data_IF_338230566567
#
_entry.id   IF_338230566567
#
_cell.length_a   1.000
_cell.length_b   1.000
_cell.length_c   1.000
_cell.angle_alpha   90.00
_cell.angle_beta   90.00
_cell.angle_gamma   90.00
#
_symmetry.space_group_name_H-M   'P 1'
#
loop_
_entity.id
_entity.type
_entity.pdbx_description
1 polymer ?
#
# COMPACT_ATOMS: atom_id res chain seq x y z
N UNK A 1 0.40 -19.55 -2.76
CA UNK A 1 0.13 -18.45 -1.65
C UNK A 1 -0.81 -18.55 -1.32
N UNK A 2 -1.34 -18.80 0.29
CA UNK A 2 -2.19 -18.96 1.13
C UNK A 2 -3.49 -17.84 0.99
N UNK A 3 -2.62 -16.77 1.01
CA UNK A 3 -3.95 -15.71 0.21
C UNK A 3 -4.59 -15.72 -1.15
N UNK A 4 -4.03 -16.10 -2.07
CA UNK A 4 -4.35 -16.15 -3.41
C UNK A 4 -5.33 -17.60 -3.38
N UNK A 5 -4.77 -18.78 -2.58
CA UNK A 5 -5.39 -19.60 -2.80
C UNK A 5 -6.69 -20.17 -1.84
N UNK A 6 -7.08 -18.67 -1.01
CA UNK A 6 -8.34 -18.96 -0.23
C UNK A 6 -8.29 -19.39 0.80
N UNK A 7 -7.32 -19.59 1.82
CA UNK A 7 -7.04 -20.25 2.43
C UNK A 7 -7.00 -18.92 4.45
N UNK A 8 -6.67 -17.66 3.82
CA UNK A 8 -6.86 -16.23 4.66
C UNK A 8 -8.37 -15.59 4.33
N UNK A 9 -8.95 -15.24 5.21
CA UNK A 9 -9.51 -14.20 5.29
C UNK A 9 -10.21 -12.55 4.68
N UNK A 10 -10.32 -12.11 3.94
CA UNK A 10 -10.22 -11.18 3.85
C UNK A 10 -10.85 -10.29 5.30
N UNK A 11 -10.00 -8.85 4.98
CA UNK A 11 -10.52 -7.83 6.37
C UNK A 11 -11.66 -7.17 5.94
N UNK A 12 -12.19 -7.20 4.64
CA UNK A 12 -13.15 -6.41 4.16
C UNK A 12 -13.91 -7.60 3.36
N UNK A 13 -14.34 -8.61 4.23
CA UNK A 13 -15.29 -9.61 2.90
C UNK A 13 -16.32 -8.89 2.27
N UNK A 14 -16.98 -8.06 2.46
CA UNK A 14 -18.29 -7.47 2.21
C UNK A 14 -18.06 -6.91 0.69
N UNK A 15 -16.84 -6.55 0.35
CA UNK A 15 -16.31 -5.91 -0.31
C UNK A 15 -16.07 -6.53 -1.76
N UNK A 16 -15.77 -6.26 -3.13
CA UNK A 16 -15.51 -7.11 -4.15
C UNK A 16 -14.41 -8.05 -4.13
N UNK A 17 -14.19 -9.41 -4.53
CA UNK A 17 -12.99 -10.15 -4.46
C UNK A 17 -11.77 -9.17 -4.97
N UNK A 18 -11.57 -8.42 -5.71
CA UNK A 18 -10.78 -7.94 -6.47
C UNK A 18 -10.12 -6.96 -5.74
N UNK A 19 -10.88 -6.48 -4.64
CA UNK A 19 -10.64 -4.96 -3.76
C UNK A 19 -10.16 -5.45 -2.34
N UNK A 20 -9.74 -7.49 -2.47
CA UNK A 20 -9.71 -8.14 -0.93
C UNK A 20 -8.75 -7.77 -0.09
N UNK A 21 -8.33 -7.66 0.76
CA UNK A 21 -7.30 -7.08 1.33
C UNK A 21 -6.78 -8.14 2.68
N UNK A 22 -5.27 -8.62 3.24
CA UNK A 22 -5.85 -9.66 3.83
C UNK A 22 -4.43 -9.54 4.91
N UNK A 23 -4.44 -9.81 5.99
CA UNK A 23 -3.18 -9.87 7.29
C UNK A 23 -2.96 -11.27 7.55
N UNK A 24 -1.84 -11.90 7.39
CA UNK A 24 -1.00 -13.16 7.69
C UNK A 24 0.51 -12.98 8.09
N UNK A 25 0.20 -13.05 8.98
CA UNK A 25 1.59 -13.07 10.14
C UNK A 25 2.49 -12.05 10.22
N UNK A 26 1.35 -10.80 10.43
CA UNK A 26 1.75 -9.40 10.37
C UNK A 26 2.38 -8.81 8.78
N UNK A 27 2.09 -9.67 8.02
CA UNK A 27 2.18 -8.95 7.00
C UNK A 27 0.87 -8.64 6.13
N UNK A 28 0.64 -7.44 5.46
CA UNK A 28 -0.68 -6.92 4.83
C UNK A 28 -0.52 -7.24 3.61
N UNK A 29 -1.63 -8.33 2.52
CA UNK A 29 -1.65 -7.93 1.33
C UNK A 29 -2.75 -7.63 0.58
N UNK A 30 -2.30 -7.05 -0.71
CA UNK A 30 -3.24 -6.16 -1.35
C UNK A 30 -3.56 -6.66 -2.72
N UNK A 31 -4.12 -6.57 -3.87
CA UNK A 31 -4.10 -7.07 -5.07
C UNK A 31 -3.88 -6.28 -5.50
N UNK A 32 -3.05 -6.63 -6.95
CA UNK A 32 -2.63 -5.18 -7.73
C UNK A 32 -4.01 -5.58 -8.79
N UNK A 33 -5.07 -4.74 -8.96
CA UNK A 33 -6.10 -4.66 -9.97
C UNK A 33 -6.43 -3.64 -9.89
N UNK A 34 -6.74 -2.40 -10.61
CA UNK A 34 -7.63 -1.50 -10.85
C UNK A 34 -8.89 -1.59 -9.86
N UNK A 35 -9.45 -0.60 -9.19
CA UNK A 35 -10.28 -0.44 -8.10
C UNK A 35 -11.15 0.44 -8.39
N UNK A 36 -12.59 0.26 -8.17
CA UNK A 36 -13.46 1.25 -8.43
C UNK A 36 -12.81 2.31 -9.42
N UNK A 37 -12.43 1.65 -10.70
CA UNK A 37 -12.55 2.88 -12.09
C UNK A 37 -11.19 3.54 -11.85
N UNK A 38 -10.25 3.22 -10.90
CA UNK A 38 -9.34 4.41 -10.90
C UNK A 38 -8.42 4.55 -11.86
N UNK A 39 -7.98 3.63 -12.08
CA UNK A 39 -6.63 3.76 -13.39
C UNK A 39 -7.93 3.40 -14.61
N UNK A 40 -8.61 3.62 -15.08
CA UNK A 40 -9.76 3.12 -16.29
C UNK A 40 -9.31 4.75 -17.30
N UNK A 41 -8.88 5.48 -17.08
CA UNK A 41 -8.70 6.52 -18.26
C UNK A 41 -7.36 6.39 -18.65
N UNK A 42 -5.95 5.60 -17.50
CA UNK A 42 -5.29 5.42 -17.57
C UNK A 42 -4.50 3.76 -18.45
N UNK A 43 -5.56 3.05 -18.51
CA UNK A 43 -5.11 1.48 -19.03
C UNK A 43 -5.85 0.94 -17.93
N UNK A 44 -6.57 1.20 -17.29
CA UNK A 44 -6.97 -0.14 -16.04
C UNK A 44 -6.08 -0.55 -15.14
N UNK A 45 -6.54 -2.66 -15.30
CA UNK A 45 -5.67 -3.24 -14.71
C UNK A 45 -4.00 -3.49 -14.71
N UNK A 46 -3.48 -2.62 -16.28
CA UNK A 46 -2.56 -2.94 -16.73
C UNK A 46 -1.60 -1.37 -15.99
N UNK A 47 -2.10 -0.21 -15.85
CA UNK A 47 -1.71 0.93 -14.82
C UNK A 47 -1.82 0.84 -13.66
N UNK A 48 -2.79 0.06 -12.86
CA UNK A 48 -2.62 -0.75 -11.55
C UNK A 48 -1.15 -1.60 -11.38
N UNK A 49 -0.92 -2.30 -11.98
CA UNK A 49 0.21 -3.09 -12.68
C UNK A 49 1.46 -2.54 -12.49
N UNK A 50 1.43 -1.59 -13.11
CA UNK A 50 2.08 -0.87 -13.10
C UNK A 50 2.74 0.45 -11.84
N UNK A 51 1.57 0.95 -11.79
CA UNK A 51 1.32 1.82 -10.44
C UNK A 51 2.45 0.65 -9.15
N UNK A 52 1.78 -0.46 -8.58
CA UNK A 52 2.54 -1.39 -7.92
C UNK A 52 3.99 -1.65 -8.07
N UNK A 53 4.51 -1.36 -9.43
CA UNK A 53 5.86 -1.65 -9.44
C UNK A 53 6.55 -0.41 -9.24
N UNK A 54 5.66 1.15 -9.98
CA UNK A 54 6.56 2.08 -9.43
C UNK A 54 6.62 2.47 -7.54
N UNK A 55 5.55 2.33 -7.34
CA UNK A 55 5.40 1.89 -5.52
C UNK A 55 7.16 1.18 -5.09
N UNK A 56 6.95 0.38 -5.44
CA UNK A 56 8.51 -0.57 -4.79
C UNK A 56 9.72 0.44 -5.16
N UNK A 57 9.19 0.82 -6.07
CA UNK A 57 10.62 1.77 -7.14
C UNK A 57 10.73 2.82 -5.87
N UNK A 58 10.16 3.45 -5.62
CA UNK A 58 9.57 4.41 -4.66
C UNK A 58 10.74 4.25 -3.07
N UNK A 59 10.18 2.70 -2.86
CA UNK A 59 10.82 2.18 -1.41
C UNK A 59 11.95 1.94 -1.63
N UNK A 60 12.49 1.19 -2.82
CA UNK A 60 13.42 1.42 -3.05
C UNK A 60 14.50 2.65 -3.05
N UNK A 61 14.34 3.30 -3.80
CA UNK A 61 15.00 4.99 -3.65
C UNK A 61 14.84 5.40 -2.42
N UNK A 62 13.80 5.46 -1.49
CA UNK A 62 14.43 5.62 -0.26
C UNK A 62 15.22 4.80 0.72
N UNK A 63 14.89 3.62 0.51
CA UNK A 63 15.78 3.05 1.00
C UNK A 63 17.29 2.85 0.87
N UNK A 64 17.74 3.02 -0.10
CA UNK A 64 19.16 3.53 -0.61
C UNK A 64 19.51 4.82 -0.22
N UNK A 65 18.68 5.70 0.44
CA UNK A 65 19.18 7.37 0.93
C UNK A 65 19.93 6.80 2.13
N UNK A 66 21.13 7.46 2.64
CA UNK A 66 21.85 7.00 4.06
C UNK A 66 21.30 7.96 4.78
N UNK A 67 20.18 8.06 5.12
CA UNK A 67 19.61 8.75 6.62
C UNK A 67 18.76 8.34 7.21
N UNK A 68 19.73 8.15 8.65
CA UNK A 68 19.77 7.66 9.86
C UNK A 68 18.16 8.10 10.34
N UNK A 69 17.28 9.49 10.28
CA UNK A 69 16.05 9.38 10.45
C UNK A 69 14.91 9.19 9.57
N UNK A 70 15.37 8.30 8.56
CA UNK A 70 14.78 7.94 7.57
C UNK A 70 14.16 5.88 7.83
N UNK A 71 13.06 5.86 8.10
CA UNK A 71 12.72 4.52 8.22
C UNK A 71 11.72 4.25 7.04
N UNK A 72 12.00 3.21 5.91
CA UNK A 72 11.43 2.76 5.08
C UNK A 72 10.87 0.82 5.55
N UNK A 73 8.68 1.04 5.04
CA UNK A 73 8.63 -0.35 5.02
C UNK A 73 8.84 -1.07 4.35
N UNK A 74 9.07 -2.48 4.51
CA UNK A 74 9.52 -3.94 3.91
C UNK A 74 8.50 -3.85 2.70
N UNK A 75 8.64 -3.73 1.58
CA UNK A 75 7.36 -4.15 0.68
C UNK A 75 7.86 -4.82 -0.71
N UNK A 76 7.28 -6.15 -1.09
CA UNK A 76 7.21 -6.83 -1.87
C UNK A 76 6.27 -7.35 -2.95
N UNK A 77 6.83 -7.52 -4.36
CA UNK A 77 5.82 -7.70 -5.07
C UNK A 77 5.75 -8.91 -5.49
N UNK A 78 4.72 -9.95 -5.73
CA UNK A 78 4.53 -11.56 -5.81
C UNK A 78 3.68 -11.59 -7.35
N UNK A 79 4.31 -11.92 -7.89
CA UNK A 79 3.50 -12.49 -9.29
C UNK A 79 3.25 -13.69 -8.70
N UNK A 80 1.74 -14.46 -8.90
CA UNK A 80 1.12 -15.83 -8.66
C UNK A 80 0.02 -16.01 -8.94
N UNK A 81 0.11 -17.40 -9.85
CA UNK A 81 -1.19 -17.54 -11.18
C UNK A 81 -1.90 -16.66 -11.71
N UNK A 82 -1.15 -15.87 -12.20
CA UNK A 82 -1.83 -14.59 -12.54
C UNK A 82 -2.24 -13.25 -11.91
N UNK A 83 -2.44 -13.54 -10.48
CA UNK A 83 -2.26 -12.21 -9.40
C UNK A 83 -0.69 -11.93 -9.60
N UNK A 84 -0.86 -10.76 -9.35
CA UNK A 84 -0.09 -9.76 -8.49
C UNK A 84 -0.64 -9.22 -7.35
N UNK A 85 0.26 -9.49 -6.36
CA UNK A 85 0.19 -9.49 -4.62
C UNK A 85 1.29 -8.55 -4.54
N UNK A 86 0.61 -7.24 -3.78
CA UNK A 86 1.84 -6.58 -3.11
C UNK A 86 1.50 -7.28 -1.53
N UNK A 87 2.72 -7.32 -1.04
CA UNK A 87 3.21 -7.59 0.53
C UNK A 87 4.01 -6.90 1.51
N UNK A 88 3.20 -5.93 1.93
CA UNK A 88 3.83 -5.08 2.94
C UNK A 88 3.76 -4.83 4.48
N UNK A 89 4.75 -4.89 5.21
CA UNK A 89 4.94 -4.85 6.41
C UNK A 89 3.74 -3.91 7.13
N UNK A 90 3.40 -4.21 8.33
CA UNK A 90 2.70 -3.16 8.87
C UNK A 90 3.34 -2.55 9.96
N UNK A 91 2.99 -1.03 9.73
CA UNK A 91 3.01 -0.42 10.94
C UNK A 91 1.87 -0.43 12.42
N UNK A 92 2.08 -0.59 13.53
CA UNK A 92 1.88 -0.92 14.56
C UNK A 92 0.34 0.10 15.01
N UNK A 93 -0.58 0.14 15.15
CA UNK A 93 -1.67 1.14 15.29
C UNK A 93 -2.38 1.76 13.85
N UNK A 94 -2.03 1.16 12.99
CA UNK A 94 -2.46 1.71 11.15
C UNK A 94 -3.80 1.33 11.06
N UNK A 95 -4.46 0.22 11.19
CA UNK A 95 -5.46 -0.31 11.38
C UNK A 95 -6.51 0.02 12.68
N UNK A 96 -6.26 0.26 13.54
CA UNK A 96 -6.97 1.11 14.84
C UNK A 96 -7.92 1.92 14.47
N UNK A 97 -9.25 2.34 14.23
CA UNK A 97 -9.96 3.09 13.87
C UNK A 97 -10.05 4.35 15.19
N UNK A 98 -9.08 4.59 15.51
CA UNK A 98 -9.52 5.52 16.40
C UNK A 98 -8.70 6.54 16.06
N UNK A 99 -7.40 6.31 15.39
CA UNK A 99 -7.06 7.55 15.02
C UNK A 99 -7.41 8.42 14.02
N UNK A 100 -8.01 9.40 14.55
CA UNK A 100 -8.28 10.66 14.15
C UNK A 100 -6.97 11.11 13.94
N UNK A 101 -6.85 11.28 12.31
CA UNK A 101 -5.71 12.06 11.83
C UNK A 101 -4.30 12.21 12.31
N UNK A 102 -3.95 11.64 12.58
CA UNK A 102 -2.44 11.22 13.14
C UNK A 102 -1.46 11.60 11.90
N UNK A 103 -1.80 12.21 11.26
CA UNK A 103 -0.67 12.56 10.03
C UNK A 103 0.46 13.51 10.61
N UNK A 104 1.32 12.85 11.41
CA UNK A 104 2.56 13.66 11.63
C UNK A 104 2.87 14.40 10.60
N UNK A 105 3.43 13.35 9.35
CA UNK A 105 4.36 13.77 8.20
C UNK A 105 3.36 13.46 6.87
N UNK A 106 3.72 14.78 5.86
CA UNK A 106 3.37 13.96 4.77
C UNK A 106 1.73 14.65 4.06
N UNK A 107 0.73 14.17 3.55
CA UNK A 107 -0.35 14.42 2.85
C UNK A 107 -1.37 12.89 3.08
N UNK A 108 -2.65 13.83 3.15
CA UNK A 108 -4.14 12.50 3.30
C UNK A 108 -5.00 12.90 1.82
N UNK A 109 -4.39 13.99 1.49
CA UNK A 109 -5.28 15.11 0.31
C UNK A 109 -4.54 15.10 -1.30
N UNK A 110 -3.62 14.69 -1.47
CA UNK A 110 -2.77 14.60 -2.34
C UNK A 110 -2.22 15.53 -3.04
N UNK A 111 -1.47 15.79 -1.85
CA UNK A 111 -0.73 16.97 -1.54
C UNK A 111 -1.14 18.98 -1.81
N UNK A 112 -2.44 18.11 -1.44
CA UNK A 112 -3.61 19.45 -1.50
C UNK A 112 -2.80 20.45 -0.12
N UNK A 113 -2.65 19.38 0.99
CA UNK A 113 -2.01 19.79 2.04
C UNK A 113 -0.92 19.18 2.75
N UNK A 114 0.43 19.81 2.82
CA UNK A 114 1.70 18.73 3.72
C UNK A 114 1.72 19.29 5.03
N UNK A 115 1.52 18.45 5.94
CA UNK A 115 2.02 18.59 7.62
C UNK A 115 3.70 18.08 7.44
N UNK A 116 4.28 19.02 8.13
CA UNK A 116 5.76 18.92 8.02
C UNK A 116 5.62 18.77 9.75
N UNK A 117 7.18 17.61 10.04
CA UNK A 117 7.41 17.92 11.01
C UNK A 117 8.92 17.24 11.36
N UNK A 118 9.53 17.93 12.41
CA UNK A 118 11.29 17.33 12.26
C UNK A 118 11.19 15.44 12.84
N UNK A 119 10.01 15.18 13.56
CA UNK A 119 10.23 13.86 13.83
C UNK A 119 10.11 12.51 12.96
N UNK A 120 10.46 11.08 13.70
CA UNK A 120 11.35 10.61 12.90
C UNK A 120 9.97 10.13 11.98
N UNK A 121 10.39 9.71 10.24
CA UNK A 121 9.39 9.85 9.62
C UNK A 121 9.52 8.30 9.09
N UNK A 122 8.45 7.89 8.85
CA UNK A 122 7.79 6.47 8.08
C UNK A 122 7.58 7.05 6.85
N UNK A 123 7.90 6.35 5.73
CA UNK A 123 7.86 6.34 4.19
C UNK A 123 6.51 5.27 3.76
N UNK A 124 5.66 5.83 3.75
CA UNK A 124 4.55 4.60 3.06
C UNK A 124 4.06 5.40 1.49
N UNK A 125 4.81 4.35 0.34
CA UNK A 125 4.13 4.87 -0.69
C UNK A 125 3.00 3.93 -1.11
N UNK A 126 1.58 5.04 -0.86
CA UNK A 126 0.42 4.44 -1.55
C UNK A 126 0.21 5.40 -2.15
N UNK A 127 0.28 4.88 -4.02
CA UNK A 127 -0.29 5.54 -4.88
C UNK A 127 -1.67 5.21 -5.31
N UNK A 128 -2.14 4.70 -4.62
CA UNK A 128 -3.59 3.78 -4.41
C UNK A 128 -4.77 5.02 -4.20
N UNK A 129 -4.87 6.18 -3.88
CA UNK A 129 -5.77 7.11 -3.64
C UNK A 129 -5.68 8.34 -4.44
N UNK A 130 -5.39 8.44 -5.60
CA UNK A 130 -5.61 8.98 -6.44
C UNK A 130 -7.09 9.40 -6.43
N UNK A 131 -8.00 10.47 -5.91
CA UNK A 131 -8.95 11.21 -5.95
C UNK A 131 -8.89 12.70 -6.43
#
# INVERSE_FOLDING_TARGET
MAVVDGNVVAINPADEPRTHMYIWNNIFFSLGFDVKDHYKELGGDAAAHAATSNDLQGVKAYAQLDNSKLFTLGMVIVDYKGYRVTAQSIIPGILEREQEQSVVYGSVDFGKTVVSSEVILFFKCDLQNLK
#
